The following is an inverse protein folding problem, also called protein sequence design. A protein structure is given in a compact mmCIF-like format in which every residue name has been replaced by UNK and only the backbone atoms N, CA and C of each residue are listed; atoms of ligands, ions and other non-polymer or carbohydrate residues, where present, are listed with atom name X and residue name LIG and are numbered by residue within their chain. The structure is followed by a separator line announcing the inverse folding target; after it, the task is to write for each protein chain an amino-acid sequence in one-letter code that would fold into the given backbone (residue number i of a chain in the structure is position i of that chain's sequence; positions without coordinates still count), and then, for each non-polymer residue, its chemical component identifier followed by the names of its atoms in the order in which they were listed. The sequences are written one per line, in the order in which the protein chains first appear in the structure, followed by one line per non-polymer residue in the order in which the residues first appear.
data_IF_320600146613
#
_entry.id   IF_320600146613
#
_cell.length_a   1.000
_cell.length_b   1.000
_cell.length_c   1.000
_cell.angle_alpha   90.00
_cell.angle_beta   90.00
_cell.angle_gamma   90.00
#
_symmetry.space_group_name_H-M   'P 1'
#
loop_
_entity.id
_entity.type
_entity.pdbx_description
1 polymer ?
#
# COMPACT_ATOMS: atom_id res chain seq x y z
N UNK A 1 -26.64 -3.71 -61.38
CA UNK A 1 -25.10 -3.45 -61.52
C UNK A 1 -24.14 -3.97 -60.81
N UNK A 2 -23.63 -4.70 -61.46
CA UNK A 2 -21.74 -5.49 -61.17
C UNK A 2 -21.62 -5.76 -59.73
N UNK A 3 -21.30 -7.04 -59.55
CA UNK A 3 -19.96 -7.89 -58.94
C UNK A 3 -19.00 -7.23 -59.08
N UNK A 4 -18.04 -6.86 -57.67
CA UNK A 4 -16.62 -7.33 -57.64
C UNK A 4 -16.14 -7.93 -56.43
N UNK A 5 -16.33 -8.85 -55.84
CA UNK A 5 -14.96 -9.88 -56.04
C UNK A 5 -13.20 -9.55 -54.78
N UNK A 6 -13.09 -10.16 -54.30
CA UNK A 6 -12.00 -9.94 -53.25
C UNK A 6 -10.54 -10.42 -54.21
N UNK A 7 -9.83 -9.49 -53.58
CA UNK A 7 -8.33 -10.15 -53.82
C UNK A 7 -7.51 -10.28 -52.50
N UNK A 8 -6.77 -11.31 -51.68
CA UNK A 8 -6.15 -11.09 -50.70
C UNK A 8 -4.81 -11.30 -52.12
N UNK A 9 -3.83 -9.90 -50.55
CA UNK A 9 -2.62 -10.47 -50.88
C UNK A 9 -1.57 -10.69 -49.73
N UNK A 10 -1.21 -12.31 -49.65
CA UNK A 10 -0.25 -12.58 -48.76
C UNK A 10 1.03 -12.67 -49.47
N UNK A 11 1.86 -11.64 -48.68
CA UNK A 11 3.41 -11.89 -49.01
C UNK A 11 4.42 -12.19 -47.70
N UNK A 12 4.48 -14.00 -47.73
CA UNK A 12 5.17 -14.66 -46.84
C UNK A 12 7.10 -13.82 -47.47
N UNK A 13 7.47 -14.07 -46.39
CA UNK A 13 9.12 -15.13 -45.69
C UNK A 13 10.21 -13.71 -46.04
N UNK A 14 10.47 -13.99 -44.51
CA UNK A 14 12.03 -14.38 -44.63
C UNK A 14 12.39 -14.50 -43.17
N UNK A 15 12.20 -15.46 -42.62
CA UNK A 15 13.23 -16.07 -41.31
C UNK A 15 14.46 -15.95 -41.22
N UNK A 16 15.19 -15.36 -40.83
CA UNK A 16 16.83 -15.86 -40.59
C UNK A 16 16.90 -16.40 -39.71
N UNK A 17 16.95 -17.54 -39.26
CA UNK A 17 17.88 -18.17 -38.02
C UNK A 17 19.02 -18.18 -38.17
N UNK A 18 19.63 -17.71 -37.45
CA UNK A 18 21.01 -17.27 -36.86
C UNK A 18 21.51 -18.45 -35.82
N UNK A 19 21.62 -19.76 -35.88
CA UNK A 19 22.42 -20.50 -35.01
C UNK A 19 23.80 -20.16 -34.64
N UNK A 20 23.85 -19.68 -33.42
CA UNK A 20 25.57 -19.61 -32.77
C UNK A 20 25.38 -21.02 -32.29
N UNK A 21 26.31 -21.80 -32.38
CA UNK A 21 26.36 -22.84 -31.19
C UNK A 21 28.03 -22.01 -30.08
N UNK A 22 27.79 -22.33 -28.95
CA UNK A 22 28.17 -22.25 -27.94
C UNK A 22 28.53 -23.41 -27.18
N UNK A 23 29.36 -24.43 -27.18
CA UNK A 23 30.02 -25.12 -26.72
C UNK A 23 30.69 -24.81 -25.64
N UNK A 24 30.32 -24.59 -23.97
CA UNK A 24 31.13 -24.40 -23.10
C UNK A 24 30.80 -25.76 -22.41
N UNK A 25 31.62 -26.16 -21.76
CA UNK A 25 31.94 -27.34 -20.91
C UNK A 25 31.85 -26.62 -19.05
N UNK A 26 31.19 -27.42 -17.91
CA UNK A 26 31.14 -27.15 -16.97
C UNK A 26 32.59 -27.05 -16.10
N UNK A 27 33.25 -26.41 -15.98
CA UNK A 27 34.38 -26.60 -14.71
C UNK A 27 33.82 -26.93 -13.16
N UNK A 28 33.76 -27.92 -12.81
CA UNK A 28 33.38 -27.92 -11.22
C UNK A 28 34.53 -27.32 -10.84
N UNK A 29 34.30 -26.39 -10.16
CA UNK A 29 34.88 -25.92 -8.86
C UNK A 29 34.32 -26.20 -7.43
N UNK A 30 35.64 -27.38 -7.15
CA UNK A 30 36.06 -27.94 -5.95
C UNK A 30 36.57 -26.86 -4.90
N UNK A 31 35.56 -26.84 -3.91
CA UNK A 31 35.59 -26.22 -2.99
C UNK A 31 36.25 -26.77 -1.70
N UNK A 32 37.46 -27.03 -0.78
CA UNK A 32 37.46 -28.34 -0.01
C UNK A 32 37.01 -27.67 1.19
N UNK A 33 36.31 -28.77 1.95
CA UNK A 33 36.05 -28.33 3.27
C UNK A 33 36.71 -27.94 4.57
N UNK A 34 37.31 -26.86 4.69
CA UNK A 34 38.53 -26.60 5.79
C UNK A 34 37.33 -26.59 7.09
N UNK A 35 37.71 -28.12 7.36
CA UNK A 35 37.61 -28.82 9.26
C UNK A 35 37.68 -27.20 9.97
N UNK A 36 37.20 -26.41 10.63
CA UNK A 36 36.91 -25.58 11.92
C UNK A 36 36.05 -26.38 12.91
N UNK A 37 37.10 -26.50 13.63
CA UNK A 37 37.21 -27.71 14.69
C UNK A 37 35.80 -26.81 16.18
N UNK A 38 35.27 -27.21 16.49
CA UNK A 38 34.11 -26.36 17.27
C UNK A 38 34.79 -25.67 18.65
N UNK A 39 34.80 -24.76 18.92
CA UNK A 39 35.42 -24.29 20.61
C UNK A 39 34.70 -24.27 20.97
N UNK A 40 34.34 -24.63 22.19
CA UNK A 40 33.39 -24.72 23.32
C UNK A 40 33.47 -23.35 23.91
N UNK A 41 32.36 -23.48 24.21
CA UNK A 41 31.50 -22.10 24.47
C UNK A 41 32.28 -21.16 25.54
N UNK A 42 33.27 -20.51 25.43
CA UNK A 42 33.65 -19.63 26.89
C UNK A 42 32.53 -18.43 27.20
N UNK A 43 32.08 -18.81 28.60
CA UNK A 43 31.04 -17.78 28.85
C UNK A 43 31.95 -16.42 29.70
N UNK A 44 31.85 -15.00 28.89
CA UNK A 44 32.56 -14.34 29.01
C UNK A 44 31.93 -13.44 30.12
N UNK A 45 31.65 -12.95 31.06
CA UNK A 45 30.88 -12.20 32.29
C UNK A 45 30.73 -10.93 31.02
N UNK A 46 29.25 -10.43 30.98
CA UNK A 46 29.28 -9.18 30.87
C UNK A 46 29.47 -8.33 31.99
N UNK A 47 29.98 -7.19 31.64
CA UNK A 47 30.02 -5.80 32.10
C UNK A 47 28.68 -5.08 32.82
N UNK A 48 29.16 -4.74 34.33
CA UNK A 48 27.69 -4.99 35.14
C UNK A 48 27.25 -3.31 34.96
N UNK A 49 27.89 -2.94 33.34
CA UNK A 49 27.34 -1.19 33.17
C UNK A 49 27.89 -0.93 31.79
N UNK A 50 26.82 -0.15 31.21
CA UNK A 50 27.30 0.37 30.19
C UNK A 50 26.77 1.97 30.08
N UNK A 51 28.22 2.46 29.20
CA UNK A 51 28.09 3.99 29.52
C UNK A 51 27.39 4.59 30.82
N UNK A 52 27.77 4.08 32.00
CA UNK A 52 27.20 4.88 33.29
C UNK A 52 25.72 4.24 34.04
N UNK A 53 25.03 3.69 32.73
CA UNK A 53 23.86 2.89 33.21
C UNK A 53 24.14 1.53 34.20
N UNK A 54 23.89 1.26 35.62
CA UNK A 54 23.92 0.24 36.20
C UNK A 54 23.12 -0.95 35.50
N UNK A 55 23.47 -2.30 35.06
CA UNK A 55 22.15 -3.56 34.56
C UNK A 55 22.38 -4.20 36.04
N UNK A 56 22.30 -4.05 37.11
CA UNK A 56 21.76 -4.70 38.52
C UNK A 56 20.69 -4.51 38.55
N UNK A 57 19.12 -5.18 38.05
CA UNK A 57 17.92 -5.02 38.50
C UNK A 57 17.60 -4.98 39.47
N UNK A 58 17.66 -4.23 40.31
CA UNK A 58 17.06 -4.13 41.86
C UNK A 58 15.62 -3.72 41.76
N UNK A 59 14.70 -4.51 41.04
CA UNK A 59 13.14 -4.50 41.67
C UNK A 59 12.55 -5.63 41.26
N UNK A 60 11.80 -6.51 42.62
CA UNK A 60 11.19 -7.73 43.06
C UNK A 60 10.72 -7.70 42.12
N UNK A 61 10.49 -8.57 40.84
CA UNK A 61 9.04 -9.01 40.00
C UNK A 61 7.83 -9.21 40.57
N UNK A 62 6.60 -8.25 40.67
CA UNK A 62 5.50 -8.65 41.55
C UNK A 62 4.50 -9.06 40.29
N UNK A 63 4.17 -9.99 39.93
CA UNK A 63 3.03 -10.52 38.79
C UNK A 63 1.41 -9.87 38.76
N UNK A 64 1.51 -8.89 37.97
CA UNK A 64 -0.03 -8.32 37.46
C UNK A 64 -1.11 -8.80 37.94
N UNK A 65 -2.00 -8.36 38.67
CA UNK A 65 -3.16 -8.74 39.15
C UNK A 65 -4.25 -8.69 37.97
N UNK A 66 -4.53 -10.13 38.12
CA UNK A 66 -6.03 -11.02 37.11
C UNK A 66 -7.00 -10.04 36.85
N UNK A 67 -7.09 -9.48 35.63
CA UNK A 67 -8.34 -8.21 35.57
C UNK A 67 -9.32 -9.62 35.63
N UNK A 68 -10.50 -9.09 36.85
CA UNK A 68 -11.75 -9.84 36.90
C UNK A 68 -12.49 -9.30 36.04
N UNK A 69 -12.98 -9.75 34.68
CA UNK A 69 -14.23 -9.66 34.00
C UNK A 69 -15.52 -9.49 34.95
N UNK A 70 -16.22 -8.79 35.26
CA UNK A 70 -17.19 -8.89 35.69
C UNK A 70 -18.46 -9.18 34.23
N UNK A 71 -18.83 -10.31 34.77
CA UNK A 71 -20.51 -10.73 34.05
C UNK A 71 -21.61 -10.49 34.13
N UNK A 72 -22.11 -9.28 33.56
CA UNK A 72 -23.64 -9.18 34.06
C UNK A 72 -24.25 -9.86 33.59
N UNK A 73 -25.09 -10.17 34.05
CA UNK A 73 -25.77 -11.22 33.57
C UNK A 73 -27.46 -10.94 32.87
N UNK A 74 -27.90 -11.67 31.95
CA UNK A 74 -29.05 -12.28 31.15
C UNK A 74 -29.04 -12.34 29.75
N UNK A 75 -29.92 -13.46 29.46
CA UNK A 75 -30.43 -14.13 29.82
C UNK A 75 -30.49 -15.14 28.59
N UNK A 76 -30.94 -16.52 28.93
CA UNK A 76 -31.40 -17.68 28.24
C UNK A 76 -30.50 -18.86 28.08
N UNK A 77 -31.07 -19.83 28.70
CA UNK A 77 -31.13 -21.11 28.22
C UNK A 77 -30.13 -22.56 28.44
N UNK A 78 -30.13 -23.51 28.93
CA UNK A 78 -28.99 -24.12 29.09
C UNK A 78 -29.20 -25.86 28.34
N UNK A 79 -28.38 -25.81 27.69
CA UNK A 79 -28.02 -27.74 27.46
C UNK A 79 -26.65 -28.36 27.96
N UNK A 80 -26.49 -29.38 28.20
CA UNK A 80 -25.79 -30.20 29.10
C UNK A 80 -24.67 -30.36 28.49
N UNK A 81 -23.75 -30.94 29.64
CA UNK A 81 -21.99 -31.51 29.39
C UNK A 81 -21.98 -32.86 28.43
N UNK A 82 -20.66 -32.85 27.87
CA UNK A 82 -19.88 -34.11 27.63
C UNK A 82 -18.30 -33.60 27.72
N UNK A 83 -17.49 -34.56 27.86
CA UNK A 83 -16.86 -34.96 28.49
C UNK A 83 -15.21 -34.52 27.06
N UNK A 84 -13.90 -34.57 28.15
CA UNK A 84 -12.61 -34.41 27.25
C UNK A 84 -12.53 -35.84 26.51
N UNK A 85 -11.37 -35.62 25.68
CA UNK A 85 -10.00 -36.10 25.19
C UNK A 85 -9.46 -36.06 24.00
N UNK A 86 -8.31 -36.17 23.77
CA UNK A 86 -7.45 -36.25 22.54
C UNK A 86 -6.60 -35.41 22.21
N UNK A 87 -5.08 -35.51 22.72
CA UNK A 87 -3.97 -34.54 22.25
C UNK A 87 -3.47 -35.41 20.72
N UNK A 88 -3.23 -34.72 20.08
CA UNK A 88 -1.95 -35.36 19.17
C UNK A 88 -0.88 -34.11 19.01
N UNK A 89 0.30 -34.77 19.16
CA UNK A 89 1.51 -34.05 18.94
C UNK A 89 1.49 -34.38 16.95
N UNK A 90 1.97 -32.87 17.24
CA UNK A 90 1.90 -32.04 15.48
C UNK A 90 3.63 -31.48 15.59
N UNK A 91 4.59 -31.86 14.96
CA UNK A 91 5.55 -31.12 15.08
C UNK A 91 5.47 -30.24 14.08
N UNK A 92 5.68 -28.82 14.78
CA UNK A 92 5.33 -27.31 13.51
C UNK A 92 6.86 -27.73 12.25
N UNK A 93 6.29 -27.49 11.56
CA UNK A 93 7.23 -27.04 10.03
C UNK A 93 8.09 -26.18 10.58
N UNK A 94 8.74 -25.59 10.01
CA UNK A 94 9.59 -23.90 9.93
C UNK A 94 8.52 -23.40 8.67
N UNK A 95 7.83 -22.28 8.90
CA UNK A 95 7.24 -21.40 7.96
C UNK A 95 6.05 -20.64 8.51
N UNK A 96 6.48 -19.87 7.92
CA UNK A 96 5.21 -18.49 7.61
C UNK A 96 5.85 -18.00 9.11
N UNK A 97 6.03 -16.80 8.86
CA UNK A 97 6.23 -15.49 10.30
C UNK A 97 4.79 -14.71 9.87
N UNK A 98 4.26 -14.61 11.08
CA UNK A 98 2.94 -14.01 11.07
C UNK A 98 3.30 -12.49 11.05
N UNK A 99 2.98 -11.59 9.54
CA UNK A 99 2.50 -10.79 9.45
C UNK A 99 2.54 -9.12 10.76
N UNK A 100 3.56 -8.83 11.00
CA UNK A 100 4.15 -7.87 11.47
C UNK A 100 3.50 -6.44 10.85
N UNK A 101 2.03 -6.76 10.64
CA UNK A 101 0.91 -5.78 9.95
C UNK A 101 0.77 -4.72 10.74
N UNK A 102 1.05 -3.48 10.98
CA UNK A 102 0.64 -2.90 12.21
C UNK A 102 -0.43 -2.45 12.78
N UNK A 103 -1.23 -3.02 13.28
CA UNK A 103 -2.67 -2.60 13.49
C UNK A 103 -3.53 -1.12 14.08
N UNK A 104 -2.35 -0.57 13.80
CA UNK A 104 -2.65 1.03 14.55
C UNK A 104 -1.95 1.71 13.35
N UNK A 105 -1.96 2.55 12.64
CA UNK A 105 -1.52 3.42 11.98
C UNK A 105 -0.84 4.86 12.41
N UNK A 106 0.28 4.54 13.14
CA UNK A 106 0.59 5.72 13.46
C UNK A 106 0.71 6.92 12.15
N UNK A 107 1.54 8.05 11.88
CA UNK A 107 1.50 8.79 10.77
C UNK A 107 2.14 8.16 9.60
N UNK A 108 2.49 8.80 8.24
CA UNK A 108 3.07 8.36 7.29
C UNK A 108 3.77 9.30 7.13
N UNK A 109 4.60 9.62 6.48
CA UNK A 109 6.05 10.36 5.82
C UNK A 109 6.49 11.02 7.31
N UNK A 110 6.79 10.54 8.27
CA UNK A 110 7.41 11.26 9.29
C UNK A 110 5.75 11.71 10.12
N UNK A 111 4.51 12.18 9.47
CA UNK A 111 3.86 12.79 10.06
C UNK A 111 3.22 12.91 11.65
N UNK A 112 2.13 13.52 12.15
CA UNK A 112 1.33 12.75 13.21
C UNK A 112 -0.05 12.30 12.62
N UNK A 113 -0.95 11.78 12.44
CA UNK A 113 -2.29 11.83 12.14
C UNK A 113 -3.14 11.61 13.42
N UNK A 114 -4.51 12.40 12.85
CA UNK A 114 -5.30 13.09 14.17
C UNK A 114 -6.49 12.31 13.23
N UNK A 115 -7.12 11.45 14.23
CA UNK A 115 -8.68 10.45 13.86
C UNK A 115 -9.54 11.48 13.40
N UNK A 116 -10.51 11.53 12.68
CA UNK A 116 -11.56 12.33 12.26
C UNK A 116 -12.99 11.34 12.01
N UNK A 117 -13.96 11.60 12.61
CA UNK A 117 -14.89 11.32 12.72
C UNK A 117 -16.24 11.68 11.55
N UNK A 118 -16.09 13.23 11.25
CA UNK A 118 -16.72 14.18 10.21
C UNK A 118 -15.98 14.51 9.11
N UNK A 119 -15.16 14.02 8.71
CA UNK A 119 -14.51 14.30 7.64
C UNK A 119 -15.42 14.24 5.99
N UNK A 120 -15.53 15.74 5.50
CA UNK A 120 -15.93 16.08 3.92
C UNK A 120 -15.54 14.77 3.17
N UNK A 121 -14.38 14.76 3.33
CA UNK A 121 -13.84 14.43 2.16
C UNK A 121 -14.44 12.95 2.08
N UNK A 122 -14.62 12.20 3.70
CA UNK A 122 -14.53 10.61 3.68
C UNK A 122 -16.15 10.56 2.91
N UNK A 123 -17.13 11.10 2.59
CA UNK A 123 -18.36 10.59 1.93
C UNK A 123 -17.87 10.14 0.28
N UNK A 124 -16.58 10.65 -0.09
CA UNK A 124 -16.20 10.02 -1.32
C UNK A 124 -15.70 8.58 -1.75
N UNK A 125 -14.72 8.84 -0.12
CA UNK A 125 -14.32 7.31 -0.24
C UNK A 125 -15.01 6.15 0.29
N UNK A 126 -16.25 6.36 1.31
CA UNK A 126 -17.04 5.39 1.73
C UNK A 126 -17.46 4.52 0.53
N UNK A 127 -18.26 4.82 -0.58
CA UNK A 127 -18.74 3.79 -1.49
C UNK A 127 -17.71 3.02 -2.16
N UNK A 128 -16.34 3.80 -2.74
CA UNK A 128 -15.61 3.19 -3.03
C UNK A 128 -14.62 2.17 -2.43
N UNK A 129 -14.65 2.50 -0.63
CA UNK A 129 -14.26 1.06 0.27
C UNK A 129 -15.17 0.17 0.19
N UNK A 130 -16.59 0.16 -0.06
CA UNK A 130 -17.41 -0.40 0.06
C UNK A 130 -17.28 -1.62 -1.77
N UNK A 131 -17.40 -1.00 -2.20
CA UNK A 131 -16.57 -1.81 -3.65
C UNK A 131 -15.34 -2.52 -3.75
N UNK A 132 -14.31 -1.91 -2.95
CA UNK A 132 -13.06 -2.55 -3.04
C UNK A 132 -13.31 -3.84 -2.24
N UNK A 133 -13.53 -4.23 -1.20
CA UNK A 133 -14.12 -5.19 -0.35
C UNK A 133 -15.10 -6.17 -1.03
N UNK A 134 -15.81 -5.25 -1.68
CA UNK A 134 -17.03 -6.31 -2.82
C UNK A 134 -16.13 -7.00 -3.94
N UNK A 135 -14.61 -6.49 -4.03
CA UNK A 135 -14.20 -7.11 -5.67
C UNK A 135 -13.23 -8.32 -5.64
N UNK A 136 -13.98 -9.14 -4.78
CA UNK A 136 -13.29 -10.65 -4.47
C UNK A 136 -13.66 -11.21 -5.43
N UNK A 137 -12.53 -12.85 -4.99
CA UNK A 137 -12.11 -13.90 -6.37
C UNK A 137 -14.16 -14.26 -7.08
N UNK A 138 -14.41 -14.58 -8.05
CA UNK A 138 -15.70 -14.48 -8.51
C UNK A 138 -16.26 -13.28 -8.26
N UNK A 139 -16.91 -12.46 -7.74
CA UNK A 139 -17.56 -11.44 -7.92
C UNK A 139 -17.55 -10.77 -9.23
N UNK A 140 -18.68 -9.78 -9.65
CA UNK A 140 -18.33 -9.45 -10.72
C UNK A 140 -17.37 -8.69 -11.53
N UNK A 141 -16.64 -7.61 -10.41
CA UNK A 141 -15.27 -6.94 -10.26
C UNK A 141 -14.35 -8.35 -10.87
N UNK A 142 -13.99 -9.58 -10.29
CA UNK A 142 -12.91 -10.27 -11.26
C UNK A 142 -13.78 -10.76 -12.10
N UNK A 143 -14.95 -11.43 -12.43
CA UNK A 143 -15.26 -12.80 -13.46
C UNK A 143 -14.99 -11.42 -14.96
N UNK A 144 -15.48 -10.26 -14.71
CA UNK A 144 -15.57 -9.33 -15.69
C UNK A 144 -13.87 -8.73 -16.37
N UNK A 145 -13.10 -9.14 -15.35
CA UNK A 145 -11.66 -8.30 -15.61
C UNK A 145 -10.58 -9.57 -15.29
N UNK A 146 -10.44 -10.59 -16.27
CA UNK A 146 -9.40 -11.68 -16.09
C UNK A 146 -8.10 -11.38 -15.72
N UNK A 147 -7.33 -10.51 -16.11
CA UNK A 147 -6.27 -10.00 -15.94
C UNK A 147 -5.82 -9.12 -14.41
N UNK A 148 -7.05 -8.57 -14.10
CA UNK A 148 -6.83 -8.22 -12.47
C UNK A 148 -6.85 -9.37 -11.59
N UNK A 149 -8.07 -10.06 -11.95
CA UNK A 149 -8.12 -11.55 -11.58
C UNK A 149 -6.55 -12.29 -11.58
N UNK A 150 -6.03 -12.46 -12.24
CA UNK A 150 -4.63 -13.12 -12.59
C UNK A 150 -3.69 -12.37 -11.57
N UNK A 151 -3.65 -11.15 -11.73
CA UNK A 151 -2.55 -10.23 -10.93
C UNK A 151 -2.72 -10.96 -9.46
N UNK A 152 -4.24 -10.56 -9.12
CA UNK A 152 -4.09 -10.77 -7.59
C UNK A 152 -4.02 -12.37 -6.68
N UNK A 153 -3.98 -13.16 -8.06
CA UNK A 153 -4.11 -14.86 -7.78
C UNK A 153 -2.64 -14.87 -7.99
N UNK A 154 -1.98 -13.93 -8.81
CA UNK A 154 -0.44 -14.63 -8.27
C UNK A 154 0.36 -13.89 -7.64
N UNK A 155 -0.08 -12.22 -7.04
CA UNK A 155 0.17 -11.99 -6.05
C UNK A 155 0.33 -12.61 -4.50
N UNK A 156 -0.92 -13.31 -4.56
CA UNK A 156 -1.15 -14.12 -3.00
C UNK A 156 -0.41 -14.89 -2.85
N UNK A 157 0.11 -15.84 -4.01
CA UNK A 157 1.29 -16.28 -3.72
C UNK A 157 2.62 -16.11 -3.65
N UNK A 158 2.91 -14.45 -3.52
CA UNK A 158 4.22 -14.22 -3.35
C UNK A 158 4.61 -13.69 -1.78
N UNK A 159 5.93 -13.78 -1.62
CA UNK A 159 5.80 -13.55 -0.29
C UNK A 159 5.96 -11.54 -0.20
N UNK A 160 5.68 -11.17 1.36
CA UNK A 160 5.26 -9.77 1.42
C UNK A 160 6.01 -8.54 0.49
N UNK A 161 7.04 -8.72 0.32
CA UNK A 161 7.81 -7.31 -0.03
C UNK A 161 8.09 -7.93 -1.89
N UNK A 162 7.42 -8.80 -2.69
CA UNK A 162 7.64 -9.37 -3.60
C UNK A 162 6.16 -9.04 -4.22
N UNK A 163 4.87 -9.18 -3.13
CA UNK A 163 4.13 -9.02 -3.35
C UNK A 163 3.28 -7.77 -3.59
N UNK A 164 4.04 -6.63 -3.08
CA UNK A 164 3.49 -5.65 -3.06
C UNK A 164 4.52 -4.52 -4.33
N UNK A 165 5.63 -4.97 -4.57
CA UNK A 165 6.14 -4.96 -5.44
C UNK A 165 5.80 -5.23 -7.60
N UNK A 166 5.15 -6.89 -7.27
CA UNK A 166 4.38 -7.40 -8.04
C UNK A 166 3.08 -6.59 -8.50
N UNK A 167 2.40 -6.37 -7.15
CA UNK A 167 1.06 -5.49 -7.62
C UNK A 167 1.36 -3.96 -8.01
N UNK A 168 1.87 -3.13 -7.41
CA UNK A 168 2.39 -2.03 -7.86
C UNK A 168 2.67 -1.59 -9.20
N UNK A 169 3.52 -2.80 -9.64
CA UNK A 169 4.09 -2.42 -11.69
C UNK A 169 2.81 -3.29 -12.34
N UNK A 170 2.57 -4.51 -11.59
CA UNK A 170 1.33 -4.81 -12.30
C UNK A 170 -0.11 -3.89 -12.94
N UNK A 171 -0.72 -3.32 -11.59
CA UNK A 171 -1.77 -2.34 -12.03
C UNK A 171 -1.01 -0.80 -12.77
N UNK A 172 0.25 -0.53 -12.26
CA UNK A 172 0.61 0.41 -13.15
C UNK A 172 0.87 0.74 -14.79
N UNK A 173 0.85 -0.60 -15.00
CA UNK A 173 0.79 -1.52 -16.41
C UNK A 173 -0.66 -1.32 -16.82
N UNK A 174 -1.50 -2.09 -16.07
CA UNK A 174 -3.08 -2.45 -16.24
C UNK A 174 -3.58 -1.54 -16.84
N UNK A 175 -3.47 -0.30 -16.46
CA UNK A 175 -4.29 1.21 -16.61
C UNK A 175 -3.40 1.88 -17.05
N UNK A 176 -4.05 3.03 -17.91
CA UNK A 176 -3.29 4.57 -18.67
C UNK A 176 -3.83 5.63 -17.31
N UNK A 177 -2.67 6.15 -17.68
CA UNK A 177 -2.94 7.55 -16.48
C UNK A 177 -3.42 8.71 -17.13
N UNK A 178 -4.54 8.94 -17.10
CA UNK A 178 -5.32 9.98 -17.03
C UNK A 178 -6.58 10.36 -16.08
N UNK A 179 -6.80 11.71 -16.65
CA UNK A 179 -7.10 13.18 -15.77
C UNK A 179 -8.63 12.33 -15.81
N UNK A 180 -9.51 12.65 -14.53
CA UNK A 180 -10.63 12.59 -14.45
C UNK A 180 -11.94 13.59 -15.03
N UNK A 181 -11.16 14.23 -15.40
CA UNK A 181 -11.95 15.29 -16.23
C UNK A 181 -12.15 14.57 -18.27
N UNK A 182 -10.73 13.76 -18.72
CA UNK A 182 -11.22 12.81 -19.57
C UNK A 182 -11.81 11.98 -19.53
N UNK A 183 -12.00 10.66 -18.29
CA UNK A 183 -12.18 9.22 -18.07
C UNK A 183 -13.79 9.78 -17.52
N UNK A 184 -13.99 10.82 -16.96
CA UNK A 184 -15.36 11.05 -15.84
C UNK A 184 -16.11 12.31 -16.53
N UNK A 185 -15.59 13.13 -16.61
CA UNK A 185 -16.35 14.00 -17.45
C UNK A 185 -16.46 15.15 -15.72
N UNK A 186 -15.46 14.75 -15.08
CA UNK A 186 -15.55 15.23 -13.52
C UNK A 186 -14.55 15.93 -13.00
N UNK A 187 -14.23 17.30 -12.55
CA UNK A 187 -12.89 17.40 -11.80
C UNK A 187 -12.05 16.47 -10.81
N UNK A 188 -13.04 15.56 -10.45
CA UNK A 188 -12.46 15.13 -9.29
C UNK A 188 -13.69 13.68 -9.17
N UNK A 189 -13.02 12.21 -8.90
CA UNK A 189 -14.18 11.22 -9.25
C UNK A 189 -13.40 10.51 -8.73
N UNK A 190 -13.89 9.68 -7.66
CA UNK A 190 -12.87 8.29 -7.03
C UNK A 190 -13.84 7.02 -7.49
N UNK A 191 -13.20 6.88 -8.31
CA UNK A 191 -13.95 5.45 -9.43
C UNK A 191 -13.83 3.89 -8.11
N UNK A 192 -15.09 3.71 -8.69
CA UNK A 192 -14.78 2.23 -7.52
C UNK A 192 -13.96 0.93 -8.60
N UNK A 193 -13.34 0.17 -8.70
CA UNK A 193 -12.40 -0.76 -9.10
C UNK A 193 -12.86 -1.54 -10.36
N UNK A 194 -14.15 -1.48 -10.91
CA UNK A 194 -15.13 -1.97 -11.36
C UNK A 194 -15.00 -0.98 -12.46
N UNK A 195 -15.23 0.17 -11.98
CA UNK A 195 -15.62 1.52 -13.12
C UNK A 195 -13.90 1.38 -13.67
N UNK A 196 -12.93 1.97 -12.62
CA UNK A 196 -11.69 1.33 -13.04
C UNK A 196 -11.43 1.16 -14.14
N UNK A 197 -11.20 -0.64 -13.92
CA UNK A 197 -11.39 -1.56 -14.70
C UNK A 197 -12.03 -1.78 -16.18
N UNK A 198 -13.12 -1.20 -16.28
CA UNK A 198 -13.78 -0.82 -17.26
C UNK A 198 -13.28 0.19 -18.31
N UNK A 199 -12.86 1.21 -17.76
CA UNK A 199 -12.29 2.51 -18.32
C UNK A 199 -10.50 1.79 -19.23
N UNK A 200 -10.09 1.15 -17.95
CA UNK A 200 -8.67 0.41 -17.92
C UNK A 200 -7.82 2.17 -18.04
N UNK A 201 -8.22 3.20 -17.54
CA UNK A 201 -7.61 4.46 -17.16
C UNK A 201 -8.22 4.99 -15.89
N UNK A 202 -7.37 5.94 -15.25
CA UNK A 202 -7.86 6.49 -14.20
C UNK A 202 -6.64 7.43 -13.89
N UNK A 203 -6.90 8.23 -12.48
CA UNK A 203 -5.85 9.26 -12.80
C UNK A 203 -5.21 8.18 -11.14
N UNK A 204 -4.29 8.95 -10.15
CA UNK A 204 -3.69 8.76 -8.97
C UNK A 204 -4.63 8.06 -8.17
N UNK A 205 -5.53 8.35 -7.61
CA UNK A 205 -6.26 7.75 -6.06
C UNK A 205 -6.92 6.12 -7.27
N UNK A 206 -7.37 6.28 -8.37
CA UNK A 206 -7.54 5.37 -9.12
C UNK A 206 -6.79 4.41 -9.33
N UNK A 207 -5.44 4.60 -8.90
CA UNK A 207 -4.22 3.58 -9.19
C UNK A 207 -4.51 3.37 -7.68
N UNK A 208 -4.46 3.78 -6.61
CA UNK A 208 -3.75 3.42 -5.30
C UNK A 208 -5.27 2.25 -4.82
N UNK A 209 -6.52 2.91 -5.16
CA UNK A 209 -8.27 2.04 -4.44
C UNK A 209 -7.39 0.27 -5.76
N UNK A 210 -7.19 1.23 -6.58
CA UNK A 210 -7.06 -0.70 -7.34
C UNK A 210 -5.80 -1.55 -7.02
N UNK A 211 -4.83 -0.87 -6.60
CA UNK A 211 -4.01 -1.66 -6.10
C UNK A 211 -4.21 -2.04 -4.76
N UNK A 212 -5.14 -1.08 -3.91
CA UNK A 212 -6.07 -1.66 -2.53
C UNK A 212 -6.52 -2.95 -2.62
N UNK A 213 -7.39 -2.91 -4.07
CA UNK A 213 -8.22 -3.80 -3.89
C UNK A 213 -7.29 -5.33 -4.80
N UNK A 214 -6.39 -4.94 -5.46
CA UNK A 214 -5.41 -6.22 -5.45
C UNK A 214 -5.06 -7.00 -3.74
N UNK A 215 -4.49 -5.69 -3.56
CA UNK A 215 -3.90 -6.09 -2.05
C UNK A 215 -4.25 -7.49 -0.98
N UNK A 216 -5.75 -6.15 -0.61
CA UNK A 216 -6.60 -6.92 0.22
C UNK A 216 -7.17 -8.54 -0.26
N UNK A 217 -7.74 -8.72 -1.94
CA UNK A 217 -7.68 -9.72 -2.70
C UNK A 217 -6.21 -10.74 -2.18
N UNK A 218 -5.09 -10.36 -2.07
CA UNK A 218 -3.72 -11.42 -1.95
C UNK A 218 -3.55 -11.37 -0.69
N UNK A 219 -4.33 -11.04 0.24
CA UNK A 219 -4.37 -11.13 1.81
C UNK A 219 -3.73 -10.17 2.35
N UNK A 220 -3.34 -8.84 1.88
CA UNK A 220 -2.84 -7.75 3.09
C UNK A 220 -4.26 -7.26 3.88
N UNK A 221 -4.10 -7.22 5.11
CA UNK A 221 -4.75 -7.03 5.95
C UNK A 221 -5.57 -5.28 5.57
N UNK A 222 -6.72 -5.01 5.35
CA UNK A 222 -7.15 -3.90 5.15
C UNK A 222 -6.96 -2.66 6.36
N UNK A 223 -6.97 -3.30 7.49
CA UNK A 223 -6.83 -2.34 8.47
C UNK A 223 -4.83 -1.93 8.53
N UNK A 224 -4.36 -2.46 7.48
CA UNK A 224 -2.53 -1.81 6.98
C UNK A 224 -2.21 -0.95 5.66
N UNK A 225 -3.47 -0.85 4.97
CA UNK A 225 -3.77 -0.35 3.72
C UNK A 225 -4.40 1.09 4.31
N UNK A 226 -3.65 2.04 3.55
CA UNK A 226 -4.66 3.51 3.31
C UNK A 226 -4.30 3.93 2.06
N UNK A 227 -4.99 4.78 2.07
CA UNK A 227 -5.19 5.61 0.26
C UNK A 227 -4.54 7.34 1.20
N UNK A 228 -3.47 7.77 0.62
CA UNK A 228 -2.90 9.06 1.38
C UNK A 228 -2.86 9.67 0.17
N UNK A 229 -3.75 11.19 0.48
CA UNK A 229 -3.64 12.34 -0.59
C UNK A 229 -2.59 13.14 -0.07
N UNK A 230 -1.89 14.03 -0.34
CA UNK A 230 -0.26 14.25 -0.29
C UNK A 230 -0.01 15.51 -0.85
N UNK A 231 0.66 16.19 -0.83
CA UNK A 231 1.68 16.88 -1.76
C UNK A 231 3.08 16.99 -2.36
N UNK A 232 3.08 16.44 -3.41
CA UNK A 232 4.27 16.42 -3.42
C UNK A 232 5.06 17.95 -4.21
N UNK A 233 5.38 18.25 -3.10
CA UNK A 233 6.81 19.41 -3.03
C UNK A 233 7.61 19.61 -4.11
N UNK A 234 8.45 18.50 -4.76
CA UNK A 234 9.34 18.33 -5.40
C UNK A 234 8.67 19.35 -6.96
N UNK A 235 7.18 18.47 -6.89
CA UNK A 235 6.55 18.37 -8.31
C UNK A 235 5.36 19.78 -8.52
N UNK A 236 5.01 20.09 -7.47
CA UNK A 236 4.18 20.97 -7.29
C UNK A 236 3.05 20.63 -7.05
N UNK A 237 2.06 19.53 -6.95
CA UNK A 237 0.82 19.08 -7.32
C UNK A 237 0.89 18.33 -5.94
N UNK A 238 -0.60 17.93 -6.30
CA UNK A 238 -1.11 17.07 -5.09
C UNK A 238 -1.56 15.63 -5.76
N UNK A 239 -1.13 14.67 -5.05
CA UNK A 239 -0.75 13.74 -5.19
C UNK A 239 -1.65 12.43 -4.51
N UNK A 240 -2.20 10.76 -4.82
CA UNK A 240 -2.70 10.44 -3.99
C UNK A 240 -1.65 8.96 -4.03
N UNK A 241 -1.66 8.40 -3.30
CA UNK A 241 -0.09 7.08 -2.88
C UNK A 241 -1.43 5.81 -2.20
N UNK A 242 -1.13 4.70 -2.45
CA UNK A 242 -1.06 3.63 -1.26
C UNK A 242 -0.59 3.42 -0.65
N UNK A 243 -0.13 3.41 0.83
CA UNK A 243 0.69 3.21 1.81
C UNK A 243 0.10 2.05 2.53
N UNK A 244 1.33 0.89 2.60
CA UNK A 244 1.65 -0.43 3.64
C UNK A 244 1.93 -0.05 4.75
N UNK A 245 1.72 -0.10 5.93
CA UNK A 245 1.71 -0.59 7.26
C UNK A 245 2.53 -1.12 7.83
N UNK A 246 3.57 -1.25 8.44
CA UNK A 246 4.60 -2.73 8.66
C UNK A 246 5.12 -1.95 10.45
N UNK A 247 5.35 -2.83 11.14
CA UNK A 247 6.51 -2.48 12.79
C UNK A 247 7.56 -2.46 11.92
N UNK A 248 8.20 -1.85 10.85
CA UNK A 248 9.09 -1.69 10.56
C UNK A 248 8.83 -0.09 9.62
N UNK A 249 7.88 0.58 9.37
CA UNK A 249 7.36 1.64 8.56
C UNK A 249 6.77 1.49 7.99
N UNK A 250 6.63 2.37 6.73
CA UNK A 250 5.18 2.01 5.45
C UNK A 250 5.95 1.75 4.32
N UNK A 251 5.27 1.24 3.54
CA UNK A 251 6.09 0.47 1.80
C UNK A 251 4.75 1.31 1.08
N UNK A 252 5.33 2.52 0.15
CA UNK A 252 4.27 3.21 -0.56
C UNK A 252 4.53 2.84 -2.01
N UNK A 253 3.36 2.13 -2.43
CA UNK A 253 2.77 2.06 -4.19
C UNK A 253 2.25 3.13 -4.49
N UNK A 254 2.96 3.60 -6.35
CA UNK A 254 2.72 5.18 -6.52
C UNK A 254 2.37 4.65 -7.69
N UNK A 255 1.44 5.30 -8.22
CA UNK A 255 1.61 5.57 -9.95
C UNK A 255 2.56 5.93 -10.84
N UNK A 256 3.66 7.20 -9.92
CA UNK A 256 4.73 8.01 -11.06
C UNK A 256 5.77 6.59 -10.96
N UNK A 257 5.78 5.44 -10.41
CA UNK A 257 7.05 4.99 -9.80
C UNK A 257 6.63 3.22 -10.27
N UNK A 258 7.34 2.27 -10.31
CA UNK A 258 7.13 0.98 -10.06
C UNK A 258 8.21 0.56 -8.75
N UNK A 259 8.88 0.88 -8.62
CA UNK A 259 9.60 0.68 -6.95
C UNK A 259 9.04 0.80 -6.17
N UNK A 260 8.71 0.10 -5.22
CA UNK A 260 7.56 0.45 -3.95
C UNK A 260 9.13 1.28 -2.94
N UNK A 261 8.75 2.03 -2.26
CA UNK A 261 9.82 3.02 -2.01
C UNK A 261 9.17 2.91 0.00
N UNK A 262 10.17 2.76 1.02
CA UNK A 262 9.75 3.55 2.36
C UNK A 262 9.14 4.69 2.25
N UNK A 263 8.17 5.20 3.07
CA UNK A 263 7.73 6.70 3.30
C UNK A 263 8.84 7.72 3.29
N UNK A 264 10.20 6.72 4.52
CA UNK A 264 11.42 7.36 4.89
C UNK A 264 11.71 7.92 3.68
N UNK A 265 11.95 7.53 2.66
CA UNK A 265 12.45 7.48 1.36
C UNK A 265 12.12 8.71 0.69
N UNK A 266 10.76 9.27 0.93
CA UNK A 266 9.60 10.27 0.13
C UNK A 266 9.67 11.75 0.72
N UNK A 267 10.63 12.53 1.35
CA UNK A 267 11.10 13.72 1.95
C UNK A 267 10.24 14.70 1.58
N UNK A 268 9.90 14.60 0.21
CA UNK A 268 9.52 15.70 -1.09
C UNK A 268 7.74 15.34 -0.48
N UNK A 269 6.99 14.25 -0.21
CA UNK A 269 5.85 13.58 0.02
C UNK A 269 5.03 14.53 1.37
N UNK A 270 4.34 14.77 1.53
CA UNK A 270 3.33 16.02 2.37
C UNK A 270 2.10 14.96 2.41
N UNK A 271 2.12 14.30 3.75
CA UNK A 271 0.42 14.02 3.65
C UNK A 271 -0.33 15.29 4.03
N UNK A 272 -1.99 15.04 3.55
CA UNK A 272 -2.50 15.92 3.80
C UNK A 272 -3.87 15.41 5.00
N UNK A 273 -4.43 14.32 4.13
CA UNK A 273 -5.69 13.40 4.63
C UNK A 273 -5.29 11.93 4.46
N UNK A 274 -5.52 10.76 5.02
CA UNK A 274 -5.97 9.92 4.60
C UNK A 274 -6.84 8.60 4.76
N UNK A 275 -7.04 7.60 4.12
CA UNK A 275 -8.32 6.81 4.42
C UNK A 275 -7.16 5.33 4.10
N UNK A 276 -8.44 4.61 5.84
CA UNK A 276 -7.95 3.54 5.84
C UNK A 276 -9.50 2.73 6.45
N UNK A 277 -9.40 1.37 5.84
CA UNK A 277 -11.26 0.75 6.08
C UNK A 277 -12.28 1.93 6.35
N UNK A 278 -13.19 2.67 7.12
CA UNK A 278 -13.85 3.08 7.57
C UNK A 278 -13.48 4.35 8.28
N UNK A 279 -12.22 4.53 7.67
CA UNK A 279 -11.48 5.70 9.27
C UNK A 279 -10.92 6.69 8.03
N UNK A 280 -10.86 8.10 8.88
CA UNK A 280 -9.90 9.07 8.09
C UNK A 280 -9.19 9.96 9.10
N UNK A 281 -7.78 10.53 8.68
CA UNK A 281 -6.74 10.94 9.90
C UNK A 281 -6.62 12.01 8.63
N UNK A 282 -6.11 13.07 9.59
CA UNK A 282 -5.81 14.42 8.99
C UNK A 282 -4.05 14.39 9.01
N UNK A 283 -3.16 14.59 8.53
CA UNK A 283 -1.86 14.95 8.91
C UNK A 283 -1.42 16.47 9.35
N UNK A 284 -0.52 16.08 9.98
CA UNK A 284 0.30 17.55 10.56
C UNK A 284 1.57 17.18 11.00
N UNK A 285 2.06 18.33 11.17
CA UNK A 285 3.83 17.75 11.51
C UNK A 285 3.51 17.78 13.25
N UNK A 286 4.92 17.19 13.43
CA UNK A 286 5.72 17.23 14.82
C UNK A 286 6.14 18.75 15.33
N UNK A 287 6.78 19.39 14.17
CA UNK A 287 7.45 20.49 14.85
C UNK A 287 6.58 21.68 14.85
N UNK A 288 5.33 21.59 16.15
CA UNK A 288 4.65 22.89 15.77
C UNK A 288 2.84 23.06 15.76
N UNK A 289 2.35 21.89 15.80
CA UNK A 289 1.37 21.62 15.51
C UNK A 289 0.31 22.60 14.14
N UNK A 290 1.12 22.01 13.28
CA UNK A 290 0.42 22.69 11.73
C UNK A 290 0.22 21.76 10.89
N UNK A 291 -1.50 21.48 10.73
CA UNK A 291 -1.60 21.26 9.49
C UNK A 291 -1.19 21.72 8.08
N UNK A 292 -1.28 21.11 7.14
CA UNK A 292 -0.99 21.89 5.78
C UNK A 292 -1.99 23.07 5.76
N UNK A 293 -1.58 24.08 5.52
CA UNK A 293 -3.31 25.71 5.05
C UNK A 293 -3.08 25.23 3.39
N UNK A 294 -4.28 24.89 2.94
CA UNK A 294 -4.52 24.53 1.50
C UNK A 294 -5.89 25.82 1.23
N UNK A 295 -5.68 26.80 0.67
CA UNK A 295 -6.30 27.08 0.41
C UNK A 295 -7.66 27.03 -0.46
N UNK A 296 -9.02 27.06 0.29
CA UNK A 296 -10.22 26.41 -0.08
C UNK A 296 -10.52 25.69 0.66
N UNK A 297 -9.62 25.09 1.27
CA UNK A 297 -9.84 24.05 2.21
C UNK A 297 -9.55 22.60 1.39
N UNK A 298 -9.87 21.76 2.28
CA UNK A 298 -9.47 20.01 2.22
C UNK A 298 -10.17 19.47 1.08
N UNK A 299 -11.77 20.07 0.83
CA UNK A 299 -12.59 19.96 -0.65
C UNK A 299 -12.12 20.58 -1.79
N UNK A 300 -11.48 21.07 -2.04
CA UNK A 300 -10.35 21.83 -3.17
C UNK A 300 -9.40 21.05 -3.89
N UNK A 301 -9.10 19.91 -2.98
CA UNK A 301 -7.94 19.11 -3.15
C UNK A 301 -8.16 18.23 -4.22
N UNK A 302 -8.27 18.13 -5.73
CA UNK A 302 -8.00 17.32 -6.60
C UNK A 302 -6.59 16.55 -6.84
N UNK A 303 -6.66 15.26 -6.10
CA UNK A 303 -5.15 14.64 -6.67
C UNK A 303 -5.39 14.16 -7.91
N UNK A 304 -3.76 14.64 -9.06
CA UNK A 304 -3.53 14.11 -9.75
C UNK A 304 -4.31 15.01 -11.15
N UNK A 305 -5.19 15.73 -10.55
CA UNK A 305 -5.66 16.77 -11.83
C UNK A 305 -4.69 18.07 -12.31
N UNK A 306 -3.61 18.05 -11.54
CA UNK A 306 -2.10 19.42 -11.50
C UNK A 306 -2.10 20.49 -10.44
N UNK A 307 -1.62 21.26 -10.65
CA UNK A 307 -0.43 22.08 -9.72
C UNK A 307 -1.24 22.37 -8.32
N UNK A 308 -0.94 22.20 -7.59
CA UNK A 308 -1.39 22.46 -5.69
C UNK A 308 -1.42 24.37 -5.91
N UNK A 309 -2.25 25.13 -5.20
CA UNK A 309 -2.91 26.61 -5.19
C UNK A 309 -1.67 27.29 -5.09
N UNK A 310 -0.90 27.21 -4.38
CA UNK A 310 0.77 27.63 -4.16
C UNK A 310 1.72 28.10 -5.34
N UNK A 311 1.46 26.84 -6.24
CA UNK A 311 1.97 26.74 -7.73
C UNK A 311 1.58 27.67 -8.72
N UNK A 312 0.27 28.38 -8.11
CA UNK A 312 0.21 29.66 -9.06
C UNK A 312 0.02 31.01 -8.76
N UNK A 313 0.79 31.38 -7.25
CA UNK A 313 1.02 32.65 -6.53
C UNK A 313 2.46 33.14 -7.24
N UNK A 314 2.65 32.32 -7.59
CA UNK A 314 4.52 32.86 -9.01
C UNK A 314 4.16 32.95 -10.08
N UNK A 315 3.15 33.46 -10.65
CA UNK A 315 3.25 33.57 -12.00
C UNK A 315 2.04 34.53 -12.47
N UNK A 316 1.79 35.37 -11.86
CA UNK A 316 0.68 36.87 -11.51
C UNK A 316 1.66 37.87 -11.74
N UNK A 317 1.95 38.60 -12.18
CA UNK A 317 3.27 40.15 -12.44
C UNK A 317 2.30 40.92 -11.54
N UNK A 318 3.65 41.66 -11.36
CA UNK A 318 3.31 42.60 -10.68
C UNK A 318 2.43 43.59 -11.65
N UNK A 319 1.34 44.16 -11.07
CA UNK A 319 0.57 45.31 -10.61
C UNK A 319 1.10 46.52 -10.57
N UNK A 320 1.91 47.28 -11.34
CA UNK A 320 2.41 48.94 -10.74
C UNK A 320 0.68 49.40 -10.32
N UNK A 321 0.66 49.97 -8.74
CA UNK A 321 0.42 51.14 -8.09
C UNK A 321 0.72 52.32 -8.77
N UNK A 322 0.00 52.71 -9.87
CA UNK A 322 0.04 54.19 -10.34
C UNK A 322 -0.99 54.79 -9.20
N UNK A 323 -0.64 55.89 -8.98
CA UNK A 323 -1.16 57.39 -8.33
C UNK A 323 -1.63 58.28 -8.80
N UNK A 324 -2.84 58.52 -9.20
CA UNK A 324 -3.34 59.72 -10.26
C UNK A 324 -3.18 60.79 -8.98
N UNK A 325 -3.20 62.09 -8.90
CA UNK A 325 -3.38 63.35 -8.44
C UNK A 325 -4.76 63.80 -8.88
#
# INVERSE_FOLDING_TARGET
MKIQKAVSAVSGVKVLLLAIGLAGLPNASSAGAISAGNPAPRTVPAPASLGGVSLARLQSWQPADAYRVSVVAGAYGPLEPYLAGGGSNGEAAPGIDPIQTATIIPGVFGSVALSMHNFPVAARWAPVYKAIVGCTAGSPCDRENAAFGEIAGIAANKGFRDKLAFVNSSINRLIAYRKDSVVYGKLDYWAKPSEILEHRAGDCEDFAILKMAALLRAGIPAQSMSLVVLQDRRRKFFHAVLSVSTGSGAFILDSLSNNVAMDSDLPDYVPLYSFSTDRAWIHGSKSGSQIANIDGGFATVAPGEGASPDAAATQGGAKTLEWDD
#
